data_IF_952376789229
#
_entry.id   IF_952376789229
#
_cell.length_a   1.000
_cell.length_b   1.000
_cell.length_c   1.000
_cell.angle_alpha   90.00
_cell.angle_beta   90.00
_cell.angle_gamma   90.00
#
_symmetry.space_group_name_H-M   'P 1'
#
loop_
_entity.id
_entity.type
_entity.pdbx_description
1 polymer ?
#
# COMPACT_ATOMS: atom_id res chain seq x y z
N UNK A 1 -3.37 -25.60 18.23
CA UNK A 1 -3.80 -24.77 18.03
C UNK A 1 -3.79 -23.93 16.65
N UNK A 2 -4.31 -24.34 15.64
CA UNK A 2 -4.52 -24.02 14.73
C UNK A 2 -4.15 -22.18 14.37
N UNK A 3 -3.46 -21.41 14.10
CA UNK A 3 -3.03 -20.06 14.44
C UNK A 3 -3.73 -19.57 12.45
N UNK A 4 -5.07 -18.81 12.76
CA UNK A 4 -5.44 -18.41 11.60
C UNK A 4 -4.05 -17.53 11.11
N UNK A 5 -4.51 -17.47 9.85
CA UNK A 5 -3.36 -16.53 9.19
C UNK A 5 -4.02 -14.88 9.16
N UNK A 6 -5.10 -14.84 9.52
CA UNK A 6 -5.47 -13.89 10.12
C UNK A 6 -5.16 -12.75 11.49
N UNK A 7 -4.56 -13.96 12.58
CA UNK A 7 -4.52 -13.41 13.50
C UNK A 7 -2.47 -12.92 13.59
N UNK A 8 -2.00 -13.33 12.75
CA UNK A 8 -0.70 -12.70 12.74
C UNK A 8 -0.65 -11.64 12.23
N UNK A 9 -1.51 -11.10 10.91
CA UNK A 9 -2.00 -9.64 10.70
C UNK A 9 -2.60 -8.73 11.88
N UNK A 10 -4.05 -9.40 12.54
CA UNK A 10 -4.29 -8.70 13.56
C UNK A 10 -3.08 -8.22 14.90
N UNK A 11 -2.34 -9.04 15.27
CA UNK A 11 -1.26 -9.26 16.50
C UNK A 11 -0.65 -7.77 15.90
N UNK A 12 0.48 -8.20 14.49
CA UNK A 12 1.09 -7.37 13.79
C UNK A 12 0.66 -5.51 14.10
N UNK A 13 -0.91 -5.45 13.63
CA UNK A 13 -1.43 -3.98 13.47
C UNK A 13 -1.53 -3.62 15.38
N UNK A 14 -1.92 -4.60 16.43
CA UNK A 14 -1.88 -3.98 18.06
C UNK A 14 -0.64 -3.61 18.25
N UNK A 15 0.67 -4.57 17.69
CA UNK A 15 1.81 -4.42 18.11
C UNK A 15 2.37 -2.94 17.63
N UNK A 16 2.51 -2.66 16.44
CA UNK A 16 2.49 -1.48 15.85
C UNK A 16 1.28 -0.19 16.47
N UNK A 17 0.09 -0.17 16.74
CA UNK A 17 -0.55 0.32 17.51
C UNK A 17 0.13 0.97 19.02
N UNK A 18 0.79 -0.22 19.87
CA UNK A 18 1.06 -0.38 20.72
C UNK A 18 2.75 0.46 20.73
N UNK A 19 3.13 0.49 19.57
CA UNK A 19 4.59 1.07 19.63
C UNK A 19 4.49 3.29 19.32
N UNK A 20 3.36 2.46 18.86
CA UNK A 20 2.51 4.23 18.41
C UNK A 20 2.02 5.05 19.57
N UNK A 21 1.56 4.11 20.34
CA UNK A 21 1.22 4.71 21.72
C UNK A 21 1.83 5.05 22.56
N UNK A 22 3.05 4.65 22.55
CA UNK A 22 4.28 5.47 23.36
C UNK A 22 4.57 6.81 22.60
N UNK A 23 3.28 7.56 22.47
CA UNK A 23 3.19 9.25 22.14
C UNK A 23 4.34 9.76 22.48
N UNK A 24 5.10 9.69 23.18
CA UNK A 24 5.90 10.61 24.10
C UNK A 24 7.15 10.95 22.92
N UNK A 25 8.17 9.76 22.24
CA UNK A 25 8.64 10.25 21.02
C UNK A 25 7.93 10.74 19.39
N UNK A 26 6.75 11.05 19.67
CA UNK A 26 6.32 11.83 18.35
C UNK A 26 5.64 13.12 18.55
N UNK A 27 5.30 12.92 19.74
CA UNK A 27 4.21 14.52 20.05
C UNK A 27 5.10 15.51 21.19
N UNK A 28 6.51 14.70 21.98
CA UNK A 28 7.26 15.23 22.51
C UNK A 28 6.31 15.40 24.12
N UNK A 29 7.83 16.00 24.96
CA UNK A 29 7.20 16.45 26.20
C UNK A 29 6.91 17.51 26.10
N UNK A 30 5.76 18.04 27.30
CA UNK A 30 5.07 19.11 27.17
C UNK A 30 6.17 20.49 27.67
N UNK A 31 5.67 21.77 26.55
CA UNK A 31 7.05 22.56 26.34
C UNK A 31 6.17 23.62 27.75
N UNK A 32 6.92 23.89 28.48
CA UNK A 32 6.63 25.18 29.57
C UNK A 32 7.11 26.37 28.85
N UNK A 33 6.12 26.79 29.72
CA UNK A 33 6.09 28.43 29.28
C UNK A 33 6.88 29.43 30.37
N UNK A 34 7.79 29.86 29.94
CA UNK A 34 8.02 30.96 31.38
C UNK A 34 7.28 31.31 32.62
N UNK A 35 5.96 31.41 32.00
CA UNK A 35 4.58 32.05 33.25
C UNK A 35 4.41 30.87 33.82
N UNK A 36 5.05 29.81 33.69
CA UNK A 36 4.57 28.48 33.98
C UNK A 36 2.88 28.07 33.52
N UNK A 37 3.33 28.45 32.36
CA UNK A 37 1.88 27.47 31.53
C UNK A 37 2.26 26.13 30.52
N UNK A 38 1.63 25.45 30.21
CA UNK A 38 2.23 23.90 29.62
C UNK A 38 1.30 24.48 28.03
N UNK A 39 1.97 23.70 27.01
CA UNK A 39 2.25 23.59 25.53
C UNK A 39 1.71 22.05 25.46
N UNK A 40 0.44 21.66 25.00
CA UNK A 40 0.66 20.37 24.53
C UNK A 40 -0.22 20.31 22.87
N UNK A 41 1.08 19.42 22.44
CA UNK A 41 0.73 19.12 20.77
C UNK A 41 -0.10 17.63 20.56
N UNK A 42 -1.29 18.47 19.97
CA UNK A 42 -2.66 17.52 18.98
C UNK A 42 -2.22 17.31 18.10
N UNK A 43 -2.53 15.28 17.53
CA UNK A 43 -2.02 15.19 16.62
C UNK A 43 -3.11 13.89 16.27
N UNK A 44 -3.60 13.92 14.55
CA UNK A 44 -4.81 13.36 14.60
C UNK A 44 -3.68 11.79 13.82
N UNK A 45 -3.58 10.96 14.11
CA UNK A 45 -3.56 9.71 13.78
C UNK A 45 -4.62 8.87 13.43
N UNK A 46 -3.72 8.21 11.93
CA UNK A 46 -4.19 7.38 10.83
C UNK A 46 -3.74 6.26 10.54
N UNK A 47 -3.95 4.97 10.86
CA UNK A 47 -3.79 3.74 10.68
C UNK A 47 -4.48 3.40 9.15
N UNK A 48 -3.55 2.41 8.41
CA UNK A 48 -4.10 1.58 7.21
C UNK A 48 -3.71 0.32 7.12
N UNK A 49 -4.16 -0.63 6.68
CA UNK A 49 -3.32 -1.71 6.67
C UNK A 49 -4.72 -2.82 5.68
N UNK A 50 -3.31 -3.10 4.63
CA UNK A 50 -4.30 -4.15 3.12
C UNK A 50 -4.04 -5.35 3.68
N UNK A 51 -4.24 -6.67 3.01
CA UNK A 51 -3.60 -7.63 2.97
C UNK A 51 -4.29 -8.10 1.92
N UNK A 52 -3.30 -9.29 1.00
CA UNK A 52 -3.90 -9.92 0.64
C UNK A 52 -3.31 -11.51 -0.03
N UNK A 53 -4.00 -12.61 -0.32
CA UNK A 53 -3.22 -14.16 -0.54
C UNK A 53 -4.06 -14.38 -1.01
N UNK A 54 -3.30 -15.62 -1.67
CA UNK A 54 -4.07 -16.54 -2.50
C UNK A 54 -3.26 -17.85 -2.76
N UNK A 55 -4.20 -18.99 -2.70
CA UNK A 55 -3.72 -20.46 -2.66
C UNK A 55 -3.12 -20.45 -3.95
N UNK A 56 -2.03 -21.74 -3.97
CA UNK A 56 -1.60 -22.06 -5.38
C UNK A 56 -1.95 -23.59 -5.20
N UNK A 57 -2.75 -23.85 -5.96
CA UNK A 57 -2.42 -25.59 -6.37
C UNK A 57 -1.07 -25.66 -7.25
N UNK A 58 0.02 -26.03 -6.17
CA UNK A 58 1.24 -27.02 -6.79
C UNK A 58 0.64 -28.28 -7.94
N UNK A 59 0.81 -27.76 -9.12
CA UNK A 59 1.03 -29.16 -10.04
C UNK A 59 2.41 -29.82 -9.96
N UNK A 60 2.80 -30.69 -9.18
CA UNK A 60 4.02 -31.37 -9.57
C UNK A 60 4.34 -32.50 -8.60
N UNK A 61 4.00 -33.07 -9.11
CA UNK A 61 4.02 -34.85 -8.62
C UNK A 61 2.45 -35.92 -8.76
N UNK A 62 2.11 -35.74 -10.10
CA UNK A 62 1.52 -36.83 -10.50
C UNK A 62 0.75 -36.40 -12.10
N UNK A 63 0.98 -36.64 -13.07
CA UNK A 63 0.17 -36.74 -14.32
C UNK A 63 -1.18 -37.25 -13.76
N UNK A 64 -2.13 -35.69 -13.83
CA UNK A 64 -3.41 -35.87 -15.04
C UNK A 64 -3.89 -34.59 -15.14
N UNK A 65 -4.60 -34.69 -16.38
CA UNK A 65 -5.05 -32.88 -16.68
C UNK A 65 -6.58 -33.02 -15.95
N UNK A 66 -6.90 -32.01 -15.27
CA UNK A 66 -8.18 -30.94 -15.34
C UNK A 66 -8.50 -29.95 -14.44
N UNK A 67 -8.55 -29.18 -15.59
CA UNK A 67 -9.31 -28.44 -15.18
C UNK A 67 -10.75 -28.28 -14.18
N UNK A 68 -10.67 -27.81 -12.66
CA UNK A 68 -12.03 -27.52 -12.52
C UNK A 68 -11.56 -26.60 -11.06
N UNK A 69 -11.89 -25.61 -10.70
CA UNK A 69 -12.83 -25.33 -9.75
C UNK A 69 -13.97 -25.75 -9.47
N UNK A 70 -13.84 -26.27 -8.03
CA UNK A 70 -15.18 -26.53 -7.23
C UNK A 70 -14.50 -26.41 -5.51
N UNK A 71 -15.33 -25.83 -4.95
CA UNK A 71 -15.55 -26.09 -3.57
C UNK A 71 -16.28 -27.11 -3.72
N UNK A 72 -15.96 -27.60 -1.87
CA UNK A 72 -16.60 -28.92 -1.66
C UNK A 72 -16.53 -30.21 -1.37
N UNK A 73 -15.43 -30.99 -0.97
CA UNK A 73 -15.80 -32.50 -0.47
C UNK A 73 -14.84 -32.67 0.92
N UNK A 74 -15.45 -33.14 2.00
CA UNK A 74 -14.93 -34.24 2.71
C UNK A 74 -14.03 -35.19 2.19
N UNK A 75 -13.19 -35.51 2.68
CA UNK A 75 -12.43 -36.77 2.08
C UNK A 75 -11.66 -37.26 3.21
N UNK A 76 -12.50 -39.01 3.65
CA UNK A 76 -12.12 -39.71 4.93
C UNK A 76 -10.82 -40.19 4.89
N UNK A 77 -10.22 -39.59 4.55
CA UNK A 77 -8.37 -40.75 3.81
C UNK A 77 -7.14 -39.44 4.30
N UNK A 78 -6.86 -38.81 5.68
CA UNK A 78 -5.54 -38.58 6.69
C UNK A 78 -4.86 -38.10 5.95
N UNK A 79 -4.72 -37.39 4.81
CA UNK A 79 -3.84 -36.31 4.02
C UNK A 79 -4.41 -35.34 3.76
N UNK A 80 -4.06 -34.28 4.39
CA UNK A 80 -4.60 -32.61 4.23
C UNK A 80 -3.72 -32.25 3.25
N UNK A 81 -4.03 -32.13 2.14
CA UNK A 81 -3.23 -31.88 0.93
C UNK A 81 -3.10 -29.84 1.32
N UNK A 82 -2.06 -29.94 1.74
CA UNK A 82 -1.55 -28.59 2.45
C UNK A 82 -1.40 -27.78 0.94
N UNK A 83 -2.03 -26.59 0.63
CA UNK A 83 -1.98 -26.07 -0.57
C UNK A 83 -0.92 -24.94 -0.69
N UNK A 84 -0.09 -24.43 -0.62
CA UNK A 84 0.65 -23.47 -0.53
C UNK A 84 0.47 -22.13 -0.68
N UNK A 85 -0.09 -21.15 0.52
CA UNK A 85 -0.41 -20.36 0.49
C UNK A 85 0.61 -18.92 0.29
N UNK A 86 0.30 -18.60 -0.70
CA UNK A 86 1.30 -17.09 -1.15
C UNK A 86 0.39 -15.58 -0.62
N UNK A 87 1.09 -15.00 0.02
CA UNK A 87 0.30 -13.67 0.50
C UNK A 87 0.77 -12.64 0.86
N UNK A 88 0.72 -11.23 1.25
CA UNK A 88 1.23 -9.93 1.39
C UNK A 88 0.19 -9.15 2.36
N UNK A 89 0.90 -8.55 2.94
CA UNK A 89 0.99 -7.95 4.34
C UNK A 89 1.31 -6.63 4.00
N UNK A 90 0.58 -5.46 4.28
CA UNK A 90 1.14 -3.81 4.57
C UNK A 90 0.37 -3.16 5.41
N UNK A 91 1.08 -1.81 6.03
CA UNK A 91 0.34 -1.08 6.92
C UNK A 91 0.95 -0.04 6.90
N UNK A 92 0.52 1.33 6.92
CA UNK A 92 0.96 2.25 7.36
C UNK A 92 0.29 3.39 8.09
N UNK A 93 1.01 4.54 8.77
CA UNK A 93 0.72 5.14 9.88
C UNK A 93 0.85 6.71 9.60
N UNK A 94 -0.30 7.40 9.85
CA UNK A 94 0.14 8.84 9.48
C UNK A 94 -0.71 9.54 10.81
N UNK A 95 0.80 10.79 11.29
CA UNK A 95 0.31 11.46 12.04
C UNK A 95 0.87 12.86 11.78
N UNK A 96 -0.91 13.95 11.86
CA UNK A 96 -0.62 15.08 11.57
C UNK A 96 -1.12 15.99 12.66
N UNK A 97 -0.19 16.71 13.18
CA UNK A 97 -0.34 17.91 13.85
C UNK A 97 -1.49 18.72 13.90
N UNK A 98 -2.61 18.88 14.10
CA UNK A 98 -4.01 19.39 14.34
C UNK A 98 -3.86 21.01 14.74
N UNK A 99 -3.43 20.71 16.05
CA UNK A 99 -3.99 22.05 17.09
C UNK A 99 -2.55 21.52 18.18
N UNK A 100 -2.37 22.79 19.01
CA UNK A 100 -1.75 23.21 20.35
C UNK A 100 -2.34 23.23 21.86
N UNK A 101 -2.40 22.58 22.77
CA UNK A 101 -3.72 22.98 23.53
C UNK A 101 -2.11 23.75 24.51
N UNK A 102 -2.94 25.25 25.06
CA UNK A 102 -2.17 25.44 25.68
C UNK A 102 -2.80 26.13 27.17
N UNK A 103 -2.28 25.64 28.26
CA UNK A 103 -2.67 25.68 29.58
C UNK A 103 -1.95 26.42 30.38
N UNK A 104 -2.69 27.89 30.56
CA UNK A 104 -1.96 28.64 31.86
C UNK A 104 -2.70 29.27 33.09
N UNK A 105 -2.27 30.00 33.56
CA UNK A 105 -2.80 30.51 34.77
C UNK A 105 -4.28 31.38 34.17
N UNK A 106 -4.76 31.97 33.10
CA UNK A 106 -5.75 32.17 32.70
C UNK A 106 -6.46 31.47 31.95
N UNK A 107 -6.39 30.26 32.34
CA UNK A 107 -7.55 29.11 31.72
C UNK A 107 -6.44 28.23 30.37
N UNK A 108 -7.24 27.66 29.87
CA UNK A 108 -7.50 26.48 28.64
C UNK A 108 -7.57 26.87 27.10
N UNK A 109 -7.03 27.03 25.97
CA UNK A 109 -6.61 27.58 24.79
C UNK A 109 -6.04 26.76 23.74
N UNK A 110 -6.37 26.52 22.78
CA UNK A 110 -6.83 25.68 22.04
C UNK A 110 -6.49 26.32 20.21
N UNK A 111 -5.10 26.28 19.78
CA UNK A 111 -4.74 27.20 18.87
C UNK A 111 -4.61 26.21 17.66
N UNK A 112 -5.33 25.98 16.56
CA UNK A 112 -5.75 24.71 15.49
C UNK A 112 -4.43 25.44 14.65
N UNK A 113 -4.28 24.38 13.63
CA UNK A 113 -2.77 24.26 12.68
C UNK A 113 -3.88 24.66 11.21
N UNK A 114 -4.14 25.67 10.43
CA UNK A 114 -4.77 25.86 9.29
C UNK A 114 -3.83 25.24 8.26
N UNK A 115 -4.35 24.13 7.55
CA UNK A 115 -3.56 23.10 7.12
C UNK A 115 -3.59 22.92 5.58
N UNK A 116 -4.81 23.69 5.41
CA UNK A 116 -5.75 23.13 4.11
C UNK A 116 -5.34 24.09 2.56
N UNK A 117 -4.60 25.10 2.37
CA UNK A 117 -4.16 25.45 1.08
C UNK A 117 -3.08 25.04 0.54
N UNK A 118 -2.21 24.72 0.67
CA UNK A 118 -0.80 24.63 -0.02
C UNK A 118 -0.67 23.16 -0.17
N UNK A 119 -1.11 22.13 -0.02
CA UNK A 119 -0.97 20.85 -0.56
C UNK A 119 -1.95 20.98 -1.94
N UNK A 120 -3.42 21.04 -2.00
CA UNK A 120 -3.78 21.07 -3.35
C UNK A 120 -3.24 21.80 -4.35
N UNK A 121 -2.94 23.25 -3.91
CA UNK A 121 -2.27 24.04 -4.83
C UNK A 121 -0.80 23.21 -5.60
N UNK A 122 0.13 22.69 -4.86
CA UNK A 122 0.91 22.05 -5.13
C UNK A 122 0.66 20.21 -5.98
N UNK A 123 -0.36 19.73 -5.64
CA UNK A 123 -0.91 18.80 -6.28
C UNK A 123 -1.48 19.26 -7.90
N UNK A 124 -2.42 20.59 -8.09
CA UNK A 124 -2.33 21.22 -9.06
C UNK A 124 -0.81 21.43 -10.03
N UNK A 125 -0.32 22.07 -9.32
CA UNK A 125 1.36 22.02 -9.95
C UNK A 125 1.75 21.11 -10.72
N UNK A 126 2.05 20.01 -10.22
CA UNK A 126 2.42 18.77 -10.19
C UNK A 126 1.44 18.09 -11.31
N UNK A 127 0.33 18.05 -11.67
CA UNK A 127 -0.73 17.40 -12.43
C UNK A 127 -0.19 17.87 -14.12
N UNK A 128 0.22 18.65 -14.59
CA UNK A 128 0.89 18.98 -15.92
C UNK A 128 1.76 18.38 -15.80
N UNK A 129 2.66 18.14 -15.36
CA UNK A 129 4.17 17.19 -15.63
C UNK A 129 3.93 15.74 -15.45
N UNK A 130 2.88 14.75 -14.31
CA UNK A 130 2.73 14.29 -14.66
C UNK A 130 2.02 13.54 -15.70
N UNK A 131 0.92 14.42 -16.16
CA UNK A 131 0.70 14.48 -17.51
C UNK A 131 1.36 13.93 -18.28
N UNK A 132 2.45 14.43 -18.72
CA UNK A 132 3.54 14.62 -19.98
C UNK A 132 3.95 13.45 -20.07
N UNK A 133 4.65 12.85 -18.76
CA UNK A 133 5.60 11.81 -18.45
C UNK A 133 4.51 10.68 -18.87
N UNK A 134 3.55 10.38 -18.20
CA UNK A 134 2.54 9.53 -19.08
C UNK A 134 2.19 9.37 -20.43
N UNK A 135 2.17 10.60 -20.85
CA UNK A 135 1.77 10.83 -22.23
C UNK A 135 3.42 9.93 -23.45
N UNK A 136 4.27 10.57 -22.55
CA UNK A 136 5.67 10.41 -23.28
C UNK A 136 5.46 8.28 -22.79
N UNK A 137 5.67 8.05 -22.07
CA UNK A 137 5.35 6.29 -22.02
C UNK A 137 4.81 6.23 -22.28
N UNK A 138 3.17 6.44 -22.77
CA UNK A 138 2.61 5.56 -23.69
C UNK A 138 2.51 5.49 -25.18
N UNK A 139 3.17 6.26 -25.69
CA UNK A 139 3.57 7.17 -27.12
C UNK A 139 4.75 6.46 -27.22
N UNK A 140 5.23 6.45 -26.59
CA UNK A 140 6.94 5.50 -26.57
C UNK A 140 6.58 3.65 -26.54
N UNK A 141 5.27 3.47 -25.73
CA UNK A 141 4.94 2.11 -25.86
C UNK A 141 4.18 1.84 -27.20
N UNK A 142 3.52 2.64 -27.68
CA UNK A 142 2.80 2.87 -28.55
C UNK A 142 3.58 2.29 -30.21
N UNK A 143 4.52 3.40 -29.97
CA UNK A 143 5.81 3.36 -31.34
C UNK A 143 6.65 2.54 -31.21
N UNK A 144 6.60 1.87 -29.83
CA UNK A 144 7.70 0.22 -29.88
C UNK A 144 7.09 -1.28 -30.67
N UNK A 145 5.33 -0.43 -30.31
CA UNK A 145 4.84 -1.83 -31.11
C UNK A 145 4.63 -1.65 -32.63
N UNK A 146 4.80 -0.26 -33.39
CA UNK A 146 4.79 -0.34 -34.44
C UNK A 146 6.11 -0.37 -35.22
N UNK A 147 7.63 -0.04 -34.85
CA UNK A 147 8.17 -0.74 -35.30
C UNK A 147 8.59 -2.21 -35.12
N UNK A 148 7.76 -2.95 -33.77
CA UNK A 148 8.51 -4.54 -34.55
C UNK A 148 7.52 -5.15 -35.19
N UNK A 149 6.52 -4.53 -36.15
CA UNK A 149 5.52 -4.34 -37.08
C UNK A 149 6.46 -4.07 -38.57
N UNK A 150 6.70 -3.27 -38.58
CA UNK A 150 7.80 -3.12 -40.08
C UNK A 150 8.75 -3.59 -39.98
N UNK A 151 9.11 -4.17 -39.26
CA UNK A 151 10.49 -5.20 -39.27
C UNK A 151 10.66 -6.65 -39.90
N UNK A 152 9.15 -7.44 -39.77
CA UNK A 152 8.92 -8.40 -40.44
C UNK A 152 8.12 -8.41 -42.10
N UNK A 153 7.91 -6.93 -42.77
CA UNK A 153 6.86 -7.13 -43.75
C UNK A 153 8.47 -7.10 -45.21
N UNK A 154 9.24 -6.44 -44.65
CA UNK A 154 10.41 -6.56 -45.45
C UNK A 154 11.50 -7.97 -45.94
N UNK A 155 11.16 -8.57 -45.21
CA UNK A 155 12.01 -9.96 -45.03
C UNK A 155 10.61 -11.13 -45.58
N UNK A 156 9.77 -10.52 -45.74
CA UNK A 156 9.03 -11.74 -46.97
C UNK A 156 8.97 -11.42 -48.29
N UNK A 157 9.33 -10.10 -48.81
CA UNK A 157 9.55 -9.88 -50.12
C UNK A 157 10.96 -10.28 -50.78
N UNK A 158 12.18 -10.29 -50.02
CA UNK A 158 13.19 -10.99 -50.57
C UNK A 158 13.67 -12.20 -50.92
N UNK A 159 11.86 -13.47 -50.38
CA UNK A 159 12.03 -14.76 -50.06
C UNK A 159 11.47 -15.22 -51.90
N UNK A 160 10.42 -14.42 -52.30
CA UNK A 160 9.71 -14.64 -53.68
C UNK A 160 10.23 -14.90 -54.81
N UNK A 161 11.89 -14.32 -55.16
CA UNK A 161 12.32 -14.22 -56.06
C UNK A 161 13.75 -15.20 -56.44
N UNK A 162 13.53 -16.67 -56.05
CA UNK A 162 14.87 -17.35 -56.14
C UNK A 162 13.99 -18.77 -56.50
N UNK A 163 12.71 -18.83 -57.29
CA UNK A 163 12.62 -20.37 -57.03
C UNK A 163 12.51 -20.12 -58.90
#
# INVERSE_FOLDING_TARGET
>A
MDEHPIQGVMTTAMENLKEMIDVNTIIGDPVETPDGGVILTVSKVGFGFAMGGSEFKTSGGSSDGSSSSNDSSEDENGQSSYLPFGGGSGGGVSITPIAFLVVNKHGVNMLHLEQNTHLFEKMIDLAPAAFEKIQKMTSNYSNKKQQQQQGQSEKKESLDFDL
#
